data_IF_297953539784
#
_entry.id   IF_297953539784
#
_cell.length_a   1.000
_cell.length_b   1.000
_cell.length_c   1.000
_cell.angle_alpha   90.00
_cell.angle_beta   90.00
_cell.angle_gamma   90.00
#
_symmetry.space_group_name_H-M   'P 1'
#
loop_
_entity.id
_entity.type
_entity.pdbx_description
1 polymer ?
#
# COMPACT_ATOMS: atom_id res chain seq x y z
N UNK A 1 16.46 -9.60 46.53
CA UNK A 1 16.41 -10.23 45.79
C UNK A 1 16.34 -10.93 44.65
N UNK A 2 15.99 -10.61 43.75
CA UNK A 2 14.67 -10.79 42.45
C UNK A 2 15.02 -12.38 42.14
N UNK A 3 13.63 -12.88 42.36
CA UNK A 3 12.88 -14.18 42.33
C UNK A 3 13.17 -14.44 40.53
N UNK A 4 13.36 -15.36 39.83
CA UNK A 4 14.05 -16.00 38.85
C UNK A 4 14.17 -17.51 38.66
N UNK A 5 13.26 -17.73 37.64
CA UNK A 5 13.25 -19.14 36.80
C UNK A 5 14.15 -19.26 35.97
N UNK A 6 15.05 -20.22 35.52
CA UNK A 6 16.15 -20.17 34.73
C UNK A 6 16.27 -22.00 34.57
N UNK A 7 15.79 -21.75 32.62
CA UNK A 7 15.61 -23.06 32.39
C UNK A 7 17.05 -23.03 31.33
N UNK A 8 18.03 -24.22 31.68
CA UNK A 8 19.13 -24.42 30.48
C UNK A 8 18.76 -25.02 29.37
N UNK A 9 19.53 -24.40 27.83
CA UNK A 9 19.30 -25.33 26.57
C UNK A 9 19.57 -27.06 27.35
N UNK A 10 19.73 -27.75 26.22
CA UNK A 10 19.75 -29.07 26.37
C UNK A 10 21.60 -29.08 25.91
N UNK A 11 21.74 -28.37 25.30
CA UNK A 11 23.46 -28.18 24.71
C UNK A 11 23.79 -26.11 24.12
N UNK A 12 25.34 -26.42 23.94
CA UNK A 12 25.18 -24.95 24.13
C UNK A 12 25.59 -23.99 24.97
N UNK A 13 25.24 -23.95 26.21
CA UNK A 13 25.20 -23.34 27.24
C UNK A 13 24.76 -22.06 27.68
N UNK A 14 23.39 -21.69 26.60
CA UNK A 14 22.47 -20.74 27.11
C UNK A 14 21.23 -21.39 27.79
N UNK A 15 20.54 -19.78 28.41
CA UNK A 15 19.44 -20.34 28.92
C UNK A 15 18.30 -18.96 28.69
N UNK A 16 17.09 -19.58 28.35
CA UNK A 16 16.08 -19.05 29.07
C UNK A 16 15.74 -18.55 30.47
N UNK A 17 15.53 -17.55 31.18
CA UNK A 17 15.05 -17.07 32.20
C UNK A 17 13.72 -16.19 31.95
N UNK A 18 12.70 -16.58 33.15
CA UNK A 18 11.13 -15.55 33.33
C UNK A 18 11.87 -14.93 34.76
N UNK A 19 12.02 -13.73 35.14
CA UNK A 19 12.46 -12.84 35.87
C UNK A 19 11.40 -12.23 36.66
N UNK A 20 11.45 -12.08 37.85
CA UNK A 20 10.16 -10.67 38.10
C UNK A 20 10.23 -9.68 38.15
N UNK A 21 9.83 -7.93 37.74
CA UNK A 21 10.33 -6.68 37.63
C UNK A 21 11.02 -6.52 39.01
N UNK A 22 12.05 -5.35 38.91
CA UNK A 22 12.47 -5.05 40.29
C UNK A 22 12.05 -4.79 40.99
N UNK A 23 10.24 -3.95 40.50
CA UNK A 23 9.50 -3.36 41.85
C UNK A 23 8.20 -4.09 41.13
N UNK A 24 6.87 -4.04 42.18
CA UNK A 24 5.81 -4.02 41.27
C UNK A 24 5.25 -4.23 42.61
N UNK A 25 4.00 -2.92 42.41
CA UNK A 25 2.64 -3.20 43.50
C UNK A 25 1.63 -3.92 43.16
N UNK A 26 1.75 -4.59 41.93
CA UNK A 26 0.69 -5.32 41.45
C UNK A 26 0.95 -6.70 41.64
N UNK A 27 -0.07 -7.54 41.58
CA UNK A 27 0.19 -9.51 41.27
C UNK A 27 -0.41 -9.35 40.20
N UNK A 28 0.49 -9.97 39.55
CA UNK A 28 0.07 -10.55 37.65
C UNK A 28 0.26 -11.99 37.83
N UNK A 29 -0.49 -12.52 36.87
CA UNK A 29 -0.71 -13.48 37.03
C UNK A 29 -0.10 -14.33 35.06
N UNK A 30 0.52 -14.69 34.75
CA UNK A 30 1.21 -15.55 33.51
C UNK A 30 0.56 -16.80 33.48
N UNK A 31 -0.62 -16.98 32.65
CA UNK A 31 -1.02 -18.16 32.12
C UNK A 31 -0.93 -18.84 31.01
N UNK A 32 -0.06 -19.78 31.30
CA UNK A 32 0.23 -20.75 29.74
C UNK A 32 -0.85 -21.23 29.25
N UNK A 33 -1.25 -21.35 27.89
CA UNK A 33 -2.39 -21.92 27.16
C UNK A 33 -2.14 -23.31 27.50
N UNK A 34 -3.46 -23.96 27.72
CA UNK A 34 -3.74 -25.31 28.11
C UNK A 34 -3.68 -25.77 26.27
N UNK A 35 -2.69 -25.49 25.75
CA UNK A 35 -2.90 -26.41 24.15
C UNK A 35 -2.03 -27.19 23.72
N UNK A 36 -1.77 -28.19 23.28
CA UNK A 36 -0.67 -28.82 22.36
C UNK A 36 0.27 -27.84 22.13
N UNK A 37 1.35 -27.96 22.23
CA UNK A 37 2.80 -27.02 21.27
C UNK A 37 2.89 -26.04 22.06
N UNK A 38 2.83 -24.91 23.18
CA UNK A 38 2.54 -22.94 22.43
C UNK A 38 3.94 -22.70 22.47
N UNK A 39 4.03 -21.77 21.28
CA UNK A 39 5.30 -20.83 21.33
C UNK A 39 5.06 -19.65 22.17
N UNK A 40 5.74 -19.25 23.07
CA UNK A 40 5.59 -17.77 23.24
C UNK A 40 6.66 -16.69 22.65
N UNK A 41 5.71 -16.11 21.98
CA UNK A 41 6.41 -15.15 21.64
C UNK A 41 6.77 -13.70 22.15
N UNK A 42 8.03 -14.05 21.39
CA UNK A 42 8.83 -12.66 21.88
C UNK A 42 8.86 -11.34 21.37
N UNK A 43 9.61 -10.14 21.73
CA UNK A 43 9.38 -8.43 21.41
C UNK A 43 10.13 -8.60 20.05
N UNK A 44 10.88 -9.93 19.81
CA UNK A 44 11.79 -10.23 18.74
C UNK A 44 10.83 -10.76 17.72
N UNK A 45 10.11 -11.73 18.08
CA UNK A 45 9.73 -12.40 16.76
C UNK A 45 8.81 -11.33 15.76
N UNK A 46 9.27 -11.53 14.95
CA UNK A 46 8.81 -11.15 13.80
C UNK A 46 7.42 -12.00 13.15
N UNK A 47 6.07 -11.55 13.51
CA UNK A 47 5.26 -11.93 13.01
C UNK A 47 4.01 -10.94 12.25
N UNK A 48 4.92 -10.24 11.39
CA UNK A 48 4.06 -9.39 9.97
C UNK A 48 3.61 -7.95 10.71
N UNK A 49 4.49 -7.32 11.82
CA UNK A 49 4.11 -6.27 12.73
C UNK A 49 4.25 -5.02 11.92
N UNK A 50 2.82 -4.47 11.81
CA UNK A 50 3.31 -3.11 11.67
C UNK A 50 4.35 -2.22 12.44
N UNK A 51 5.28 -1.71 11.36
CA UNK A 51 6.26 -0.62 12.01
C UNK A 51 6.15 0.84 11.39
N UNK A 52 5.42 1.01 9.75
CA UNK A 52 5.09 2.52 9.70
C UNK A 52 3.36 1.91 9.35
N UNK A 53 2.93 3.29 9.42
CA UNK A 53 1.40 3.87 8.60
C UNK A 53 1.81 5.13 8.58
N UNK A 54 1.39 5.63 7.34
CA UNK A 54 1.14 6.93 6.53
C UNK A 54 -0.23 7.03 6.01
N UNK A 55 -0.71 8.01 5.90
CA UNK A 55 -1.67 8.56 5.09
C UNK A 55 -2.11 9.96 4.56
N UNK A 56 -2.75 9.69 3.23
CA UNK A 56 -2.60 10.85 2.44
C UNK A 56 -4.47 11.41 2.10
N UNK A 57 -4.92 12.64 3.00
CA UNK A 57 -6.08 12.41 2.67
C UNK A 57 -6.39 13.92 0.86
N UNK A 58 -6.73 13.48 0.20
CA UNK A 58 -6.42 14.62 -1.23
C UNK A 58 -7.77 15.06 -1.33
N UNK A 59 -8.01 16.02 -1.01
CA UNK A 59 -9.57 16.83 -1.51
C UNK A 59 -9.39 17.56 -2.98
N UNK A 60 -8.33 18.12 -3.21
CA UNK A 60 -7.86 18.55 -4.41
C UNK A 60 -8.49 17.68 -5.66
N UNK A 61 -8.25 18.29 -6.94
CA UNK A 61 -8.85 17.76 -8.14
C UNK A 61 -7.90 17.48 -9.54
N UNK A 62 -7.97 16.49 -10.25
CA UNK A 62 -7.10 16.34 -11.38
C UNK A 62 -8.31 16.03 -12.75
N UNK A 63 -7.74 16.36 -13.82
CA UNK A 63 -8.35 16.00 -14.96
C UNK A 63 -7.55 15.62 -16.10
N UNK A 64 -7.18 14.50 -16.64
CA UNK A 64 -6.67 13.61 -17.82
C UNK A 64 -6.91 13.42 -18.73
N UNK A 65 -7.05 14.19 -19.97
CA UNK A 65 -7.07 13.93 -21.34
C UNK A 65 -7.18 12.60 -22.02
N UNK A 66 -7.61 11.78 -23.01
CA UNK A 66 -6.86 10.86 -23.59
C UNK A 66 -5.42 11.09 -23.76
N UNK A 67 -4.80 9.97 -23.14
CA UNK A 67 -3.17 10.13 -24.06
C UNK A 67 -2.99 8.41 -23.79
N UNK A 68 -1.96 8.71 -24.63
CA UNK A 68 -1.06 7.11 -24.82
C UNK A 68 -0.07 6.85 -23.82
N UNK A 69 0.44 8.39 -22.86
CA UNK A 69 1.72 8.10 -21.83
C UNK A 69 0.76 7.36 -20.53
N UNK A 70 1.68 7.86 -19.47
CA UNK A 70 1.04 7.23 -18.17
C UNK A 70 1.09 8.62 -16.99
N UNK A 71 0.77 9.63 -17.49
CA UNK A 71 1.02 10.92 -16.35
C UNK A 71 0.33 10.56 -14.80
N UNK A 72 1.37 11.43 -13.83
CA UNK A 72 0.54 10.90 -12.86
C UNK A 72 -0.91 11.74 -12.31
N UNK A 73 -1.52 11.20 -11.26
CA UNK A 73 -2.87 11.68 -11.16
C UNK A 73 -2.78 13.00 -10.61
N UNK A 74 -1.84 12.88 -9.30
CA UNK A 74 -1.51 14.00 -8.42
C UNK A 74 -0.22 13.85 -7.96
N UNK A 75 0.25 15.01 -7.91
CA UNK A 75 1.64 14.96 -6.86
C UNK A 75 1.13 15.25 -5.23
N UNK A 76 -0.07 15.47 -5.27
CA UNK A 76 -0.54 15.37 -3.29
C UNK A 76 -1.08 13.98 -3.03
N UNK A 77 -0.66 13.28 -3.46
CA UNK A 77 -0.71 11.62 -2.64
C UNK A 77 0.06 10.60 -3.53
N UNK A 78 1.20 11.68 -3.43
CA UNK A 78 3.12 10.72 -3.43
C UNK A 78 3.30 10.66 -1.74
N UNK A 79 3.65 9.69 -1.70
CA UNK A 79 4.70 9.06 -0.80
C UNK A 79 6.40 9.34 -0.74
N UNK A 80 6.75 9.87 0.60
CA UNK A 80 8.17 9.75 0.28
C UNK A 80 8.35 9.30 1.27
N UNK A 81 9.26 7.75 1.24
CA UNK A 81 9.27 7.01 2.37
C UNK A 81 10.70 6.51 2.17
N UNK A 82 10.92 6.40 3.48
CA UNK A 82 12.67 5.56 3.31
C UNK A 82 12.36 4.07 4.47
N UNK A 83 12.14 2.92 3.63
CA UNK A 83 12.42 1.48 4.77
C UNK A 83 13.32 1.18 5.70
N UNK A 84 12.42 1.32 6.28
CA UNK A 84 13.54 0.76 7.82
C UNK A 84 14.24 -0.53 8.03
N UNK A 85 13.75 -1.71 6.95
CA UNK A 85 14.58 -2.94 6.69
C UNK A 85 14.71 -3.07 5.10
N UNK A 86 15.51 -3.46 4.87
CA UNK A 86 15.39 -4.31 3.44
C UNK A 86 14.77 -5.84 3.07
N UNK A 87 13.79 -5.94 4.32
CA UNK A 87 13.07 -7.49 3.82
C UNK A 87 11.64 -7.15 4.39
N UNK A 88 11.35 -5.58 4.67
CA UNK A 88 10.21 -5.25 5.17
C UNK A 88 9.62 -5.22 3.79
N UNK A 89 7.67 -5.59 4.11
CA UNK A 89 7.03 -5.08 2.81
C UNK A 89 6.74 -3.98 2.71
N UNK A 90 6.81 -3.18 1.97
CA UNK A 90 5.45 -1.67 1.59
C UNK A 90 4.40 -2.29 1.02
N UNK A 91 3.39 -1.83 1.68
CA UNK A 91 1.81 -2.19 1.16
C UNK A 91 1.44 -0.38 1.08
N UNK A 92 1.02 -0.81 -0.45
CA UNK A 92 0.64 0.89 -1.15
C UNK A 92 -1.15 0.36 -1.06
N UNK A 93 -1.88 1.21 -0.52
CA UNK A 93 -3.70 1.50 -1.21
C UNK A 93 -4.01 2.92 -1.49
N UNK A 94 -4.11 2.87 -2.48
CA UNK A 94 -4.99 4.08 -3.21
C UNK A 94 -6.43 3.88 -3.34
N UNK A 95 -7.70 5.07 -2.81
CA UNK A 95 -8.59 4.81 -2.85
C UNK A 95 -9.09 6.21 -3.74
N UNK A 96 -9.46 6.20 -4.75
CA UNK A 96 -9.47 7.17 -5.72
C UNK A 96 -10.85 7.48 -6.26
N UNK A 97 -11.59 8.54 -6.28
CA UNK A 97 -12.98 8.99 -6.73
C UNK A 97 -12.77 9.19 -8.08
N UNK A 98 -13.15 8.87 -9.14
CA UNK A 98 -13.31 8.89 -10.49
C UNK A 98 -14.50 9.06 -11.00
N UNK A 99 -14.47 10.32 -11.52
CA UNK A 99 -15.67 10.35 -12.44
C UNK A 99 -15.24 10.36 -14.05
N UNK A 100 -15.84 9.43 -14.59
CA UNK A 100 -15.88 9.67 -16.21
C UNK A 100 -17.13 9.29 -17.35
N UNK A 101 -17.07 9.96 -18.51
CA UNK A 101 -18.23 10.10 -19.61
C UNK A 101 -18.15 8.67 -20.31
N UNK A 102 -19.32 8.46 -20.97
CA UNK A 102 -19.17 7.00 -21.73
C UNK A 102 -17.93 7.05 -22.77
N UNK A 103 -17.95 5.66 -23.03
CA UNK A 103 -17.16 4.43 -23.50
C UNK A 103 -15.85 5.00 -23.33
N UNK A 104 -15.11 4.92 -22.34
CA UNK A 104 -13.37 4.69 -22.24
C UNK A 104 -13.15 4.04 -21.02
N UNK A 105 -11.34 3.61 -21.59
CA UNK A 105 -11.12 2.79 -20.32
C UNK A 105 -10.36 3.54 -19.85
N UNK A 106 -9.80 3.76 -18.28
CA UNK A 106 -8.57 4.22 -17.44
C UNK A 106 -8.10 3.03 -16.67
N UNK A 107 -6.65 3.42 -17.20
CA UNK A 107 -6.03 1.69 -16.30
C UNK A 107 -4.70 3.29 -15.68
N UNK A 108 -4.61 1.81 -14.43
CA UNK A 108 -4.13 2.82 -12.84
C UNK A 108 -2.60 1.89 -12.78
N UNK A 109 -1.93 2.72 -12.32
CA UNK A 109 -0.51 2.26 -12.15
C UNK A 109 -0.16 2.92 -11.06
N UNK A 110 0.89 2.24 -10.20
CA UNK A 110 1.66 2.41 -8.97
C UNK A 110 2.94 2.77 -9.88
N UNK A 111 3.46 3.48 -9.35
CA UNK A 111 5.09 3.69 -9.91
C UNK A 111 5.79 4.26 -8.64
N UNK A 112 7.12 3.69 -9.06
CA UNK A 112 8.24 3.64 -8.14
C UNK A 112 9.89 4.85 -8.39
N UNK A 113 9.89 5.96 -7.58
CA UNK A 113 11.39 6.50 -8.18
C UNK A 113 10.86 6.95 -9.52
N UNK A 114 9.37 7.24 -10.15
CA UNK A 114 9.50 8.12 -11.55
C UNK A 114 9.76 8.80 -12.12
N UNK A 115 10.92 8.63 -12.88
CA UNK A 115 11.83 9.58 -13.49
C UNK A 115 10.95 10.95 -13.92
N UNK A 116 10.00 10.50 -14.78
CA UNK A 116 9.27 11.52 -15.85
C UNK A 116 7.77 11.39 -15.22
N UNK A 117 7.14 12.27 -14.26
CA UNK A 117 5.57 11.89 -13.86
C UNK A 117 4.83 12.04 -15.22
N UNK A 118 4.62 12.59 -15.73
CA UNK A 118 4.25 13.11 -17.28
C UNK A 118 3.79 11.54 -17.92
N UNK A 119 4.82 10.92 -17.81
CA UNK A 119 4.95 9.69 -18.93
C UNK A 119 5.93 8.37 -18.05
N UNK A 120 5.22 7.72 -16.50
CA UNK A 120 6.18 6.86 -16.05
C UNK A 120 6.17 5.42 -17.01
N UNK A 121 7.24 5.08 -16.93
CA UNK A 121 7.91 3.55 -17.97
C UNK A 121 7.85 1.92 -17.52
N UNK A 122 7.40 1.47 -17.96
CA UNK A 122 7.28 -0.15 -17.24
C UNK A 122 8.44 -0.21 -16.39
N UNK A 123 9.71 -0.33 -16.22
CA UNK A 123 10.75 -0.41 -14.97
C UNK A 123 9.96 -0.04 -13.93
N UNK A 124 9.41 1.37 -14.19
CA UNK A 124 8.85 2.03 -12.64
C UNK A 124 7.74 1.62 -12.03
N UNK A 125 7.01 0.58 -12.19
CA UNK A 125 5.94 -0.36 -11.49
C UNK A 125 6.68 -0.64 -9.94
N UNK A 126 5.97 -0.43 -9.16
CA UNK A 126 5.83 -1.41 -7.95
C UNK A 126 4.95 -2.86 -8.15
N UNK A 127 5.54 -3.81 -8.01
CA UNK A 127 5.02 -4.97 -7.99
C UNK A 127 4.06 -5.65 -7.70
N UNK A 128 2.80 -5.12 -8.51
CA UNK A 128 1.57 -5.64 -8.17
C UNK A 128 1.49 -7.27 -7.88
N UNK A 129 1.21 -7.65 -6.45
CA UNK A 129 0.75 -9.05 -6.45
C UNK A 129 -0.12 -10.00 -7.52
N UNK A 130 -0.50 -9.26 -8.17
CA UNK A 130 -1.75 -9.64 -9.34
C UNK A 130 -1.00 -9.43 -10.87
N UNK A 131 -0.59 -10.24 -11.29
CA UNK A 131 -1.35 -10.70 -13.00
C UNK A 131 -2.25 -10.02 -13.04
N UNK A 132 -3.04 -9.15 -12.62
CA UNK A 132 -4.32 -8.73 -13.08
C UNK A 132 -4.51 -8.01 -13.89
N UNK A 133 -4.43 -8.33 -15.13
CA UNK A 133 -4.43 -7.58 -16.29
C UNK A 133 -4.98 -8.62 -17.41
N UNK A 134 -6.10 -8.93 -17.72
CA UNK A 134 -6.59 -9.23 -19.43
C UNK A 134 -5.50 -9.15 -20.44
N UNK A 135 -4.84 -9.82 -20.58
CA UNK A 135 -3.73 -9.82 -21.77
C UNK A 135 -4.50 -9.58 -23.14
N UNK A 136 -6.16 -9.88 -23.38
CA UNK A 136 -6.42 -9.42 -24.20
C UNK A 136 -6.50 -7.87 -24.49
N UNK A 137 -6.79 -7.05 -23.30
CA UNK A 137 -7.16 -5.69 -23.65
C UNK A 137 -5.27 -5.03 -24.89
N UNK A 138 -6.19 -4.69 -25.78
CA UNK A 138 -5.47 -4.05 -26.89
C UNK A 138 -4.22 -3.21 -26.25
N UNK A 139 -2.57 -3.98 -26.71
CA UNK A 139 -1.87 -3.01 -26.39
C UNK A 139 -0.98 -3.60 -24.97
N UNK A 140 -0.74 -4.63 -24.35
CA UNK A 140 0.23 -5.01 -23.69
C UNK A 140 0.01 -4.44 -22.33
N UNK A 141 -0.47 -3.23 -21.84
CA UNK A 141 -0.31 -2.22 -20.92
C UNK A 141 -1.07 -2.68 -19.53
N UNK A 142 -0.53 -3.14 -18.97
CA UNK A 142 -1.01 -3.84 -17.55
C UNK A 142 -0.86 -2.77 -16.76
N UNK A 143 -1.87 -2.41 -15.94
CA UNK A 143 -2.09 -1.47 -14.99
C UNK A 143 -2.54 -2.64 -13.45
N UNK A 144 -2.18 -1.42 -12.62
CA UNK A 144 -2.81 -2.13 -11.66
C UNK A 144 -4.48 -2.29 -11.03
N UNK A 145 -5.50 -1.78 -11.69
CA UNK A 145 -6.93 -1.54 -12.03
C UNK A 145 -7.19 -1.00 -13.15
N UNK A 146 -7.85 -1.36 -13.70
CA UNK A 146 -8.96 -1.00 -15.22
C UNK A 146 -9.98 -0.11 -14.88
N UNK A 147 -10.73 0.30 -15.28
CA UNK A 147 -11.77 1.10 -14.76
C UNK A 147 -12.56 0.82 -16.85
N UNK A 148 -13.43 0.29 -16.86
CA UNK A 148 -14.65 1.01 -17.80
C UNK A 148 -15.89 1.79 -17.53
N UNK A 149 -15.79 2.90 -18.39
CA UNK A 149 -16.69 3.47 -18.31
C UNK A 149 -17.97 3.05 -19.13
N UNK A 150 -19.40 3.10 -18.88
CA UNK A 150 -20.80 2.50 -19.31
C UNK A 150 -21.16 3.63 -20.22
N UNK A 151 -22.08 3.43 -20.97
CA UNK A 151 -22.40 3.98 -21.90
C UNK A 151 -23.41 5.11 -21.10
N UNK A 152 -23.03 5.56 -19.91
CA UNK A 152 -24.25 6.59 -19.40
C UNK A 152 -23.83 8.37 -20.02
N UNK A 153 -24.40 8.76 -20.42
CA UNK A 153 -23.94 10.26 -20.94
C UNK A 153 -24.41 10.98 -19.83
N UNK A 154 -24.27 10.93 -18.45
CA UNK A 154 -24.38 11.46 -17.29
C UNK A 154 -23.07 10.62 -16.62
N UNK A 155 -21.92 11.44 -16.33
CA UNK A 155 -20.59 11.04 -15.87
C UNK A 155 -21.19 10.35 -14.41
N UNK A 156 -20.71 8.97 -13.95
CA UNK A 156 -20.84 8.63 -12.95
C UNK A 156 -19.49 8.58 -12.06
N UNK A 157 -19.97 8.43 -10.56
CA UNK A 157 -18.75 8.47 -9.54
C UNK A 157 -18.31 7.30 -9.27
N UNK A 158 -17.17 6.65 -9.76
CA UNK A 158 -16.55 5.22 -9.09
C UNK A 158 -15.82 5.52 -8.40
N UNK A 159 -15.65 4.47 -7.54
CA UNK A 159 -14.65 4.52 -6.42
C UNK A 159 -13.34 3.27 -7.18
N UNK A 160 -12.31 3.41 -6.89
CA UNK A 160 -11.24 2.70 -7.33
C UNK A 160 -10.64 2.32 -5.97
N UNK A 161 -10.33 1.04 -5.96
CA UNK A 161 -9.19 0.56 -5.06
C UNK A 161 -8.19 -0.01 -5.56
N UNK A 162 -6.92 0.45 -5.41
CA UNK A 162 -6.04 0.03 -5.76
C UNK A 162 -4.76 -0.74 -4.64
N UNK A 163 -4.24 -1.33 -4.89
CA UNK A 163 -2.90 -1.89 -3.69
C UNK A 163 -1.55 -2.56 -4.60
N UNK A 164 -0.34 -1.88 -4.16
CA UNK A 164 0.83 -2.53 -4.50
C UNK A 164 1.30 -3.25 -3.16
N UNK A 165 2.51 -3.94 -3.84
CA UNK A 165 3.01 -4.77 -2.73
C UNK A 165 4.43 -5.11 -3.19
N UNK A 166 5.17 -4.40 -2.39
CA UNK A 166 6.82 -4.66 -2.86
C UNK A 166 7.63 -5.13 -1.26
N UNK A 167 8.50 -5.95 -1.57
CA UNK A 167 9.33 -6.00 -0.46
C UNK A 167 10.97 -4.52 -0.68
N UNK A 168 10.94 -3.85 0.10
CA UNK A 168 11.94 -3.03 0.47
C UNK A 168 13.18 -3.15 -0.54
N UNK A 169 13.97 -4.21 -0.58
CA UNK A 169 14.97 -4.42 -1.03
C UNK A 169 16.04 -3.88 -0.42
N UNK A 170 16.02 -2.64 -0.07
CA UNK A 170 17.04 -1.61 0.54
C UNK A 170 16.77 -0.54 1.52
N UNK A 171 16.98 0.20 2.40
CA UNK A 171 16.39 0.88 3.28
C UNK A 171 16.23 2.77 2.09
N UNK A 172 17.07 2.85 1.21
CA UNK A 172 17.00 4.21 -0.25
C UNK A 172 15.95 4.26 0.20
N UNK A 173 15.72 5.86 0.47
CA UNK A 173 14.26 6.59 0.64
C UNK A 173 14.17 6.54 -1.35
N UNK A 174 12.24 6.23 -1.49
CA UNK A 174 11.71 6.09 -2.59
C UNK A 174 10.61 7.23 -2.72
N UNK A 175 10.25 7.52 -3.64
CA UNK A 175 8.67 7.86 -3.85
C UNK A 175 7.65 7.24 -4.88
N UNK A 176 6.98 7.13 -4.00
CA UNK A 176 5.89 6.39 -4.57
C UNK A 176 4.53 7.41 -5.25
N UNK A 177 4.05 7.08 -6.39
CA UNK A 177 3.31 7.90 -6.92
C UNK A 177 1.93 7.15 -7.69
N UNK A 178 0.63 7.89 -8.13
CA UNK A 178 -0.51 7.16 -8.73
C UNK A 178 -0.31 7.65 -10.15
N UNK A 179 -0.10 7.20 -11.35
CA UNK A 179 -0.44 7.20 -12.57
C UNK A 179 -2.01 6.69 -13.23
N UNK A 180 -1.96 7.28 -14.57
CA UNK A 180 -2.79 6.56 -15.12
C UNK A 180 -3.11 6.90 -16.80
N UNK A 181 -3.97 5.69 -17.51
CA UNK A 181 -3.87 5.74 -18.82
C UNK A 181 -5.11 5.99 -19.48
N UNK A 182 -5.83 7.00 -20.02
CA UNK A 182 -7.11 7.41 -20.68
C UNK A 182 -7.19 6.96 -21.69
N UNK A 183 -8.15 6.25 -22.25
CA UNK A 183 -7.99 5.75 -23.78
C UNK A 183 -8.63 6.72 -24.76
N UNK A 184 -10.11 7.41 -24.35
CA UNK A 184 -10.59 8.37 -24.79
C UNK A 184 -11.41 9.22 -23.76
N UNK A 185 -11.36 10.43 -24.30
CA UNK A 185 -12.05 11.36 -23.12
C UNK A 185 -11.55 11.91 -22.17
N UNK A 186 -12.23 12.59 -20.82
CA UNK A 186 -11.59 13.00 -19.76
C UNK A 186 -11.60 12.18 -18.90
N UNK A 187 -11.03 11.89 -17.66
CA UNK A 187 -10.77 11.19 -16.43
C UNK A 187 -11.41 12.26 -15.81
N UNK A 188 -11.80 12.70 -14.81
CA UNK A 188 -12.09 13.54 -13.60
C UNK A 188 -12.12 12.83 -12.14
N UNK A 189 -11.02 13.14 -11.75
CA UNK A 189 -10.65 12.66 -10.00
C UNK A 189 -11.23 13.91 -9.31
N UNK A 190 -11.85 13.68 -7.81
CA UNK A 190 -12.68 14.42 -7.10
C UNK A 190 -13.34 15.06 -7.53
N UNK A 191 -14.19 14.74 -8.75
CA UNK A 191 -15.08 16.12 -9.43
C UNK A 191 -15.68 15.41 -10.44
N UNK A 192 -17.25 15.69 -10.54
CA UNK A 192 -18.06 15.76 -11.72
C UNK A 192 -17.70 16.27 -13.00
N UNK A 193 -17.84 15.38 -14.05
CA UNK A 193 -17.70 16.17 -15.01
C UNK A 193 -18.06 17.38 -15.28
N UNK A 194 -19.29 17.82 -14.86
CA UNK A 194 -19.62 19.84 -14.54
C UNK A 194 -19.77 19.92 -13.56
N UNK A 195 -18.38 20.03 -12.91
CA UNK A 195 -17.69 20.80 -12.06
C UNK A 195 -18.84 21.13 -10.98
N UNK A 196 -19.62 20.17 -10.67
CA UNK A 196 -20.78 20.66 -9.93
C UNK A 196 -20.34 19.58 -8.45
N UNK A 197 -19.21 18.46 -7.98
CA UNK A 197 -18.85 17.70 -7.09
C UNK A 197 -17.96 17.64 -6.71
N UNK A 198 -17.04 17.44 -5.57
CA UNK A 198 -15.89 16.83 -5.05
C UNK A 198 -15.90 15.93 -4.63
N UNK A 199 -15.38 14.65 -4.63
CA UNK A 199 -15.23 13.40 -3.62
C UNK A 199 -13.99 13.71 -3.10
N UNK A 200 -13.76 12.88 -2.05
CA UNK A 200 -12.01 13.07 -1.72
C UNK A 200 -11.37 11.30 -1.81
N UNK A 201 -10.43 10.98 -2.26
CA UNK A 201 -9.51 10.37 -2.28
C UNK A 201 -8.20 10.03 -1.11
N UNK A 202 -7.96 8.82 -1.09
CA UNK A 202 -7.48 8.94 0.09
C UNK A 202 -5.87 8.22 -0.43
N UNK A 203 -4.84 7.86 0.24
CA UNK A 203 -3.46 7.00 -0.38
C UNK A 203 -3.09 6.43 1.08
N UNK A 204 -2.94 4.83 1.56
CA UNK A 204 -2.43 4.91 2.57
C UNK A 204 -0.82 4.15 2.36
N UNK A 205 0.02 4.14 2.96
CA UNK A 205 1.66 3.41 3.03
C UNK A 205 1.68 2.55 4.27
N UNK A 206 1.87 1.61 3.78
CA UNK A 206 2.24 0.55 5.24
C UNK A 206 3.45 -0.12 5.29
N UNK A 207 4.36 -0.11 5.93
CA UNK A 207 5.40 -0.93 6.30
C UNK A 207 5.21 -2.25 7.36
N UNK A 208 5.63 -3.64 6.98
CA UNK A 208 5.69 -4.48 8.00
C UNK A 208 6.58 -5.32 7.94
N UNK A 209 6.88 -5.79 8.42
CA UNK A 209 7.82 -6.86 8.72
C UNK A 209 7.42 -8.17 7.89
N UNK A 210 8.58 -9.37 7.82
CA UNK A 210 8.00 -10.10 7.20
C UNK A 210 7.03 -11.27 7.72
#
# INVERSE_FOLDING_TARGET
>A
MTAKIKLNAASGGGSFSLQAPSSSSNNRVFTLPDSADATILTSTTDLGKLVHYENIIWNGHASIGATTSRPEISSSIRFTYTPTSATNKIILRYNLRLSQGSNFVTMFFVGKNVANYSNMQNSEYVNSPATLVDPSFNGGDGGNAVVYGGNSTNGEMHQIALMAIETAGNTNQRIYSVHCKVTSNTAHFNRWTNNSYYGTSFAELFEVTP
#
